data_IF_761077055273
#
_entry.id   IF_761077055273
#
_cell.length_a   1.000
_cell.length_b   1.000
_cell.length_c   1.000
_cell.angle_alpha   90.00
_cell.angle_beta   90.00
_cell.angle_gamma   90.00
#
_symmetry.space_group_name_H-M   'P 1'
#
loop_
_entity.id
_entity.type
_entity.pdbx_description
1 polymer ?
#
# COMPACT_ATOMS: atom_id res chain seq x y z
N UNK A 1 23.93 -0.85 11.42
CA UNK A 1 23.07 -1.83 11.00
C UNK A 1 22.46 -3.20 11.59
N UNK A 2 23.02 -4.11 11.75
CA UNK A 2 22.95 -5.70 12.66
C UNK A 2 22.11 -5.53 13.96
N UNK A 3 22.60 -5.01 14.88
CA UNK A 3 21.65 -4.50 16.49
C UNK A 3 20.66 -4.43 16.03
N UNK A 4 19.96 -3.52 15.39
CA UNK A 4 18.49 -2.87 15.14
C UNK A 4 17.97 -3.57 14.61
N UNK A 5 18.39 -4.87 13.77
CA UNK A 5 17.45 -5.78 13.00
C UNK A 5 17.21 -7.24 13.72
N UNK A 6 18.56 -7.07 14.83
CA UNK A 6 18.30 -8.31 15.76
C UNK A 6 17.15 -7.72 16.62
N UNK A 7 17.15 -6.75 17.52
CA UNK A 7 15.99 -6.37 18.57
C UNK A 7 14.90 -6.51 17.93
N UNK A 8 14.85 -5.95 16.72
CA UNK A 8 13.37 -5.62 16.03
C UNK A 8 12.89 -7.32 16.03
N UNK A 9 13.76 -7.99 15.34
CA UNK A 9 13.12 -9.74 15.38
C UNK A 9 12.94 -10.23 16.08
N UNK A 10 13.69 -9.82 17.47
CA UNK A 10 14.02 -10.66 18.63
C UNK A 10 12.67 -10.18 19.66
N UNK A 11 12.08 -8.92 19.38
CA UNK A 11 10.70 -8.19 20.06
C UNK A 11 9.53 -8.65 19.44
N UNK A 12 9.98 -8.73 18.38
CA UNK A 12 8.44 -9.59 17.37
C UNK A 12 8.62 -10.79 17.54
N UNK A 13 9.35 -11.78 17.90
CA UNK A 13 9.33 -13.12 17.99
C UNK A 13 9.02 -13.57 19.57
N UNK A 14 9.23 -12.64 20.12
CA UNK A 14 8.73 -12.96 21.93
C UNK A 14 7.49 -11.79 22.60
N UNK A 15 6.84 -11.43 21.15
CA UNK A 15 5.11 -11.17 21.74
C UNK A 15 5.30 -9.84 22.65
N UNK A 16 6.62 -9.08 22.27
CA UNK A 16 6.26 -8.00 23.10
C UNK A 16 6.61 -6.56 21.77
N UNK A 17 5.09 -6.78 20.60
CA UNK A 17 4.25 -5.86 20.22
C UNK A 17 4.44 -4.32 20.75
N UNK A 18 4.02 -4.04 21.23
CA UNK A 18 4.20 -2.85 21.79
C UNK A 18 5.39 -2.33 21.76
N UNK A 19 6.76 -2.73 22.10
CA UNK A 19 7.82 -2.50 22.15
C UNK A 19 8.74 -2.28 20.71
N UNK A 20 7.79 -3.48 19.92
CA UNK A 20 8.16 -3.90 18.56
C UNK A 20 7.59 -2.65 17.64
N UNK A 21 6.09 -1.88 17.97
CA UNK A 21 5.67 -0.83 17.21
C UNK A 21 6.07 0.27 17.09
N UNK A 22 6.04 0.79 18.49
CA UNK A 22 7.14 1.68 19.39
C UNK A 22 8.54 2.03 18.66
N UNK A 23 9.08 1.29 18.48
CA UNK A 23 10.54 0.87 17.41
C UNK A 23 10.18 1.67 16.54
N UNK A 24 9.32 0.48 15.94
CA UNK A 24 8.90 0.59 14.23
C UNK A 24 8.16 2.67 13.87
N UNK A 25 7.87 2.72 15.32
CA UNK A 25 6.96 4.07 14.42
C UNK A 25 8.18 5.22 14.72
N UNK A 26 9.03 5.05 15.77
CA UNK A 26 10.25 5.99 16.01
C UNK A 26 10.94 5.57 14.36
N UNK A 27 11.80 4.63 14.31
CA UNK A 27 12.41 4.35 12.97
C UNK A 27 11.11 5.19 11.50
N UNK A 28 10.02 4.46 11.37
CA UNK A 28 9.90 5.36 10.51
C UNK A 28 9.56 7.12 10.58
N UNK A 29 9.12 7.56 11.76
CA UNK A 29 8.81 9.09 12.04
C UNK A 29 10.50 9.66 11.48
N UNK A 30 11.54 8.86 11.69
CA UNK A 30 12.87 9.49 11.48
C UNK A 30 13.07 9.63 10.07
N UNK A 31 12.99 8.14 9.25
CA UNK A 31 13.06 8.29 7.66
C UNK A 31 12.31 9.07 7.18
N UNK A 32 11.08 9.71 7.54
CA UNK A 32 10.05 10.51 7.00
C UNK A 32 11.23 12.09 6.60
N UNK A 33 11.80 12.35 7.65
CA UNK A 33 12.49 13.76 7.38
C UNK A 33 13.76 13.31 6.83
N UNK A 34 14.80 11.74 6.37
CA UNK A 34 15.86 11.80 5.64
C UNK A 34 15.87 11.35 4.39
N UNK A 35 14.65 10.71 4.14
CA UNK A 35 14.12 10.13 3.09
C UNK A 35 14.79 10.29 1.81
N UNK A 36 14.84 11.33 1.13
CA UNK A 36 15.72 11.98 -0.07
C UNK A 36 17.04 11.53 -0.02
N UNK A 37 17.85 11.37 1.57
CA UNK A 37 18.98 11.10 1.61
C UNK A 37 19.22 9.44 1.21
N UNK A 38 18.23 8.56 1.83
CA UNK A 38 18.12 7.15 1.63
C UNK A 38 18.96 6.53 0.42
N UNK A 39 19.61 5.83 0.40
CA UNK A 39 20.55 4.75 -1.09
C UNK A 39 18.57 3.68 -1.47
N UNK A 40 18.92 3.60 -2.66
CA UNK A 40 17.97 2.60 -2.96
C UNK A 40 18.24 1.03 -2.51
N UNK A 41 19.41 1.04 -2.09
CA UNK A 41 19.74 -0.50 -1.05
C UNK A 41 18.96 0.04 0.19
N UNK A 42 18.80 0.75 0.64
CA UNK A 42 18.58 1.34 2.30
C UNK A 42 16.84 1.14 2.20
N UNK A 43 16.69 1.82 0.95
CA UNK A 43 14.97 1.74 0.98
C UNK A 43 14.50 0.80 0.36
N UNK A 44 15.34 -0.58 -0.19
CA UNK A 44 14.67 -1.69 -0.57
C UNK A 44 14.57 -2.57 0.83
N UNK A 45 16.13 -2.43 1.28
CA UNK A 45 16.30 -2.95 2.77
C UNK A 45 14.94 -2.78 3.47
N UNK A 46 14.72 -1.62 3.50
CA UNK A 46 13.31 -1.25 4.69
C UNK A 46 12.06 -1.93 3.94
N UNK A 47 11.63 -1.79 2.67
CA UNK A 47 11.06 -2.38 1.86
C UNK A 47 10.37 -3.58 1.94
N UNK A 48 11.46 -4.72 2.03
CA UNK A 48 11.88 -5.93 2.37
C UNK A 48 11.18 -6.47 4.12
N UNK A 49 11.48 -5.25 4.63
CA UNK A 49 11.20 -5.88 6.10
C UNK A 49 9.96 -5.41 6.64
N UNK A 50 9.08 -4.61 5.44
CA UNK A 50 7.61 -4.64 5.74
C UNK A 50 7.33 -5.67 5.34
N UNK A 51 7.60 -5.83 3.80
CA UNK A 51 6.98 -6.98 3.54
C UNK A 51 7.07 -8.41 4.19
N UNK A 52 8.27 -8.99 4.99
CA UNK A 52 8.56 -9.48 6.14
C UNK A 52 7.27 -9.47 7.42
N UNK A 53 7.19 -8.80 7.63
CA UNK A 53 5.85 -8.24 8.26
C UNK A 53 4.90 -8.55 8.29
N UNK A 54 4.53 -8.50 6.35
CA UNK A 54 3.26 -8.54 5.90
C UNK A 54 2.57 -9.88 6.13
N UNK A 55 4.03 -11.08 5.66
CA UNK A 55 4.12 -12.30 5.20
C UNK A 55 3.90 -13.17 6.24
N UNK A 56 4.74 -12.85 7.56
CA UNK A 56 4.58 -13.16 8.78
C UNK A 56 3.93 -13.23 9.74
N UNK A 57 3.39 -14.50 10.36
CA UNK A 57 2.17 -14.45 10.73
C UNK A 57 1.45 -13.98 12.26
N UNK A 58 2.56 -12.65 12.07
CA UNK A 58 2.38 -11.43 13.22
C UNK A 58 0.61 -11.50 13.43
N UNK A 59 0.27 -10.73 14.22
CA UNK A 59 -1.19 -10.61 14.85
C UNK A 59 -1.44 -9.41 14.08
N UNK A 60 -2.59 -9.44 13.14
CA UNK A 60 -3.52 -8.20 12.49
C UNK A 60 -3.14 -6.78 12.96
N UNK A 61 -2.70 -6.72 13.98
CA UNK A 61 -2.99 -4.67 14.64
C UNK A 61 -1.14 -4.59 14.37
N UNK A 62 -0.42 -5.12 14.30
CA UNK A 62 1.15 -4.98 14.12
C UNK A 62 1.50 -4.91 12.35
N UNK A 63 0.29 -5.71 12.10
CA UNK A 63 0.70 -5.99 10.60
C UNK A 63 0.62 -4.11 10.03
N UNK A 64 -1.00 -4.09 10.52
CA UNK A 64 -1.37 -2.71 9.96
C UNK A 64 -0.58 -1.50 10.48
N UNK A 65 -0.07 -1.42 11.92
CA UNK A 65 0.64 -0.28 12.26
C UNK A 65 1.88 -0.35 11.45
N UNK A 66 2.52 -1.40 11.05
CA UNK A 66 3.44 -1.52 10.39
C UNK A 66 3.55 -0.51 8.99
N UNK A 67 2.30 -0.98 8.54
CA UNK A 67 1.95 -0.58 7.15
C UNK A 67 1.70 1.13 7.15
N UNK A 68 0.59 1.44 8.35
CA UNK A 68 0.36 2.92 8.42
C UNK A 68 1.56 4.18 8.76
N UNK A 69 2.57 3.26 9.20
CA UNK A 69 3.95 3.67 9.31
C UNK A 69 4.63 4.09 7.96
N UNK A 70 4.90 2.77 7.47
CA UNK A 70 5.60 3.06 6.42
C UNK A 70 4.80 3.75 5.42
N UNK A 71 3.47 3.88 5.33
CA UNK A 71 2.74 4.90 4.10
C UNK A 71 3.05 5.99 4.71
N UNK A 72 3.09 6.61 5.68
CA UNK A 72 3.23 7.91 6.31
C UNK A 72 4.28 8.61 6.13
N UNK A 73 5.59 7.76 6.28
CA UNK A 73 6.84 8.44 6.15
C UNK A 73 6.78 8.67 4.80
N UNK A 74 6.00 8.02 3.73
CA UNK A 74 6.36 8.96 2.90
C UNK A 74 7.37 8.04 1.48
N UNK A 75 7.45 6.60 2.19
CA UNK A 75 8.65 5.88 1.69
C UNK A 75 8.15 5.10 0.02
N UNK A 76 6.59 4.63 0.39
CA UNK A 76 6.23 3.97 -0.56
C UNK A 76 5.58 4.98 -2.03
N UNK A 77 5.81 6.20 -1.96
CA UNK A 77 5.45 7.01 -2.89
C UNK A 77 7.11 7.16 -3.55
N UNK A 78 7.92 7.56 -2.85
CA UNK A 78 9.18 7.20 -3.01
C UNK A 78 9.93 6.45 -3.57
N UNK A 79 9.23 5.06 -3.23
CA UNK A 79 9.73 3.65 -4.21
C UNK A 79 9.13 3.47 -5.36
N UNK A 80 8.09 3.93 -5.16
CA UNK A 80 6.58 4.19 -6.70
C UNK A 80 7.81 4.96 -7.47
N UNK A 81 8.19 5.98 -6.99
CA UNK A 81 9.03 6.72 -8.08
C UNK A 81 10.45 6.78 -8.28
N UNK A 82 10.99 5.87 -7.99
CA UNK A 82 12.25 5.04 -8.13
C UNK A 82 12.31 3.80 -8.85
N UNK A 83 11.66 3.12 -8.57
CA UNK A 83 11.67 1.75 -8.98
C UNK A 83 10.58 0.78 -10.11
N UNK A 84 9.60 1.82 -10.53
CA UNK A 84 8.69 1.85 -11.20
C UNK A 84 8.11 0.41 -11.25
N UNK A 85 7.47 -0.12 -10.27
CA UNK A 85 6.60 -0.84 -9.69
C UNK A 85 7.73 -2.30 -9.84
N UNK A 86 8.44 -2.41 -8.82
CA UNK A 86 9.46 -3.24 -8.41
C UNK A 86 8.61 -5.13 -8.26
N UNK A 87 8.58 -5.78 -8.80
CA UNK A 87 7.66 -6.99 -8.47
C UNK A 87 7.39 -7.06 -6.24
N UNK A 88 7.74 -6.21 -5.67
CA UNK A 88 7.77 -6.00 -4.68
C UNK A 88 6.29 -4.95 -3.95
N UNK A 89 6.46 -4.35 -4.81
CA UNK A 89 5.44 -3.18 -4.75
C UNK A 89 3.83 -3.85 -5.09
N UNK A 90 3.51 -4.43 -6.06
CA UNK A 90 2.36 -5.47 -6.42
C UNK A 90 1.79 -6.25 -5.20
N UNK A 91 2.74 -6.73 -4.57
CA UNK A 91 2.80 -8.00 -3.63
C UNK A 91 2.62 -6.95 -2.33
N UNK A 92 3.08 -5.91 -2.45
CA UNK A 92 2.47 -5.70 -0.59
C UNK A 92 1.26 -4.69 -0.69
N UNK A 93 0.81 -3.86 -1.55
CA UNK A 93 -0.28 -3.68 -2.29
C UNK A 93 -1.35 -4.50 -1.58
N UNK A 94 -1.26 -6.04 -2.46
CA UNK A 94 -1.90 -7.07 -2.04
C UNK A 94 -2.66 -7.13 -0.77
N UNK A 95 -0.87 -7.53 0.00
CA UNK A 95 -0.92 -7.97 1.48
C UNK A 95 -1.71 -6.88 2.21
N UNK A 96 -1.77 -5.44 2.07
CA UNK A 96 -2.29 -4.53 2.87
C UNK A 96 -3.18 -4.82 2.46
N UNK A 97 -4.25 -4.49 1.30
CA UNK A 97 -5.43 -4.98 1.33
C UNK A 97 -6.60 -6.63 2.05
N UNK A 98 -5.22 -7.32 1.84
CA UNK A 98 -5.85 -8.91 2.41
C UNK A 98 -5.66 -8.54 4.32
N UNK A 99 -4.73 -8.08 4.79
CA UNK A 99 -4.93 -6.74 6.23
C UNK A 99 -5.73 -6.59 6.24
N UNK A 100 -6.29 -5.40 5.87
CA UNK A 100 -7.47 -4.68 6.01
C UNK A 100 -8.93 -5.35 5.68
N UNK A 101 -8.79 -6.27 4.67
CA UNK A 101 -9.72 -6.96 4.11
C UNK A 101 -10.37 -7.85 5.35
N UNK A 102 -9.54 -8.55 5.88
CA UNK A 102 -9.56 -9.31 6.69
C UNK A 102 -9.77 -9.10 8.60
N UNK A 103 -9.76 -7.90 8.71
CA UNK A 103 -10.12 -6.90 10.02
C UNK A 103 -11.81 -7.01 10.11
N UNK A 104 -12.25 -7.74 10.95
CA UNK A 104 -13.58 -7.16 10.92
C UNK A 104 -13.99 -6.13 11.75
N UNK A 105 -13.18 -5.46 12.41
CA UNK A 105 -13.72 -4.44 13.33
C UNK A 105 -13.80 -2.87 12.01
N UNK A 106 -15.06 -2.47 11.92
CA UNK A 106 -15.40 -1.54 11.26
C UNK A 106 -15.17 -0.25 11.43
N UNK A 107 -14.85 0.26 12.50
CA UNK A 107 -14.22 1.29 12.79
C UNK A 107 -12.92 1.48 13.00
N UNK A 108 -12.17 0.35 12.46
CA UNK A 108 -10.69 0.06 12.06
C UNK A 108 -10.92 0.31 10.81
N UNK A 109 -11.53 -0.19 9.81
CA UNK A 109 -11.61 -0.35 8.15
C UNK A 109 -12.18 1.07 8.05
N UNK A 110 -12.95 1.59 8.70
CA UNK A 110 -12.98 3.38 8.31
C UNK A 110 -12.14 4.21 8.97
N UNK A 111 -11.54 3.96 9.70
CA UNK A 111 -10.19 4.81 9.51
C UNK A 111 -8.93 4.47 8.69
N UNK A 112 -9.12 3.09 8.08
CA UNK A 112 -7.71 2.70 7.55
C UNK A 112 -8.56 2.49 5.95
N UNK A 113 -9.39 3.17 5.70
CA UNK A 113 -10.13 3.13 3.92
C UNK A 113 -9.19 4.39 3.40
N UNK A 114 -8.97 5.20 4.32
CA UNK A 114 -8.27 6.95 3.85
C UNK A 114 -6.65 6.04 3.47
N UNK A 115 -6.58 5.31 3.92
CA UNK A 115 -4.65 5.01 3.89
C UNK A 115 -4.64 4.23 2.69
N UNK A 116 -5.80 3.69 2.63
CA UNK A 116 -5.93 2.73 1.01
C UNK A 116 -6.27 3.02 -0.10
N UNK A 117 -7.00 4.09 0.07
CA UNK A 117 -7.30 5.17 -1.06
C UNK A 117 -6.03 5.77 -1.01
N UNK A 118 -5.42 6.16 -0.10
CA UNK A 118 -4.17 6.89 -0.74
C UNK A 118 -3.06 5.77 -1.47
N UNK A 119 -3.10 5.03 -0.83
CA UNK A 119 -1.98 4.03 -1.41
C UNK A 119 -2.37 3.61 -3.04
N UNK A 120 -3.49 3.25 -3.09
CA UNK A 120 -4.36 3.05 -4.64
C UNK A 120 -3.83 4.60 -5.43
N UNK A 121 -3.98 5.24 -4.92
CA UNK A 121 -4.30 6.95 -5.59
C UNK A 121 -2.43 6.79 -5.68
N UNK A 122 -1.77 6.84 -4.94
CA UNK A 122 -0.22 6.90 -5.31
C UNK A 122 -0.01 5.88 -6.18
N UNK A 123 -0.04 4.71 -6.02
CA UNK A 123 -0.04 3.60 -7.53
C UNK A 123 0.17 4.10 -8.67
N UNK A 124 -1.54 4.63 -8.64
CA UNK A 124 -2.14 4.88 -10.00
C UNK A 124 -1.04 6.50 -10.45
N UNK A 125 -0.98 7.29 -9.78
CA UNK A 125 -0.34 8.95 -9.98
C UNK A 125 1.16 8.17 -10.19
N UNK A 126 2.13 7.12 -9.74
CA UNK A 126 3.62 7.01 -9.88
C UNK A 126 3.81 6.76 -11.75
N UNK A 127 2.98 6.57 -12.23
CA UNK A 127 2.78 6.30 -13.47
C UNK A 127 3.26 7.59 -14.51
N UNK A 128 3.95 7.41 -15.63
CA UNK A 128 4.44 8.60 -16.66
C UNK A 128 4.24 8.09 -17.77
N UNK A 129 4.10 8.90 -18.96
CA UNK A 129 3.98 8.47 -20.50
C UNK A 129 5.27 7.75 -20.37
N UNK A 130 4.72 6.44 -21.48
CA UNK A 130 5.65 5.44 -22.23
C UNK A 130 5.41 4.96 -20.51
N UNK A 131 5.06 4.74 -19.60
CA UNK A 131 5.13 3.49 -18.78
C UNK A 131 3.68 2.92 -18.28
N UNK A 132 3.73 1.76 -18.53
CA UNK A 132 2.07 1.18 -18.17
C UNK A 132 2.37 0.18 -16.79
N UNK A 133 1.21 0.89 -16.34
CA UNK A 133 0.94 -0.32 -15.34
C UNK A 133 0.62 -1.75 -15.47
N UNK A 134 1.49 -2.27 -14.94
CA UNK A 134 0.86 -3.98 -14.80
C UNK A 134 0.03 -3.96 -14.57
N UNK A 135 -0.53 -4.90 -15.36
CA UNK A 135 -2.13 -5.63 -15.74
C UNK A 135 -2.59 -6.17 -14.25
N UNK A 136 -1.76 -6.60 -13.43
CA UNK A 136 -2.09 -7.55 -12.28
C UNK A 136 -2.37 -5.92 -10.79
N UNK A 137 -1.48 -4.77 -11.68
CA UNK A 137 -1.83 -3.30 -10.81
C UNK A 137 -2.90 -2.94 -10.81
N UNK A 138 -3.62 -2.93 -11.96
CA UNK A 138 -4.13 -2.18 -12.91
C UNK A 138 -5.80 -2.23 -12.08
N UNK A 139 -5.79 -3.67 -12.67
CA UNK A 139 -7.15 -4.40 -12.06
C UNK A 139 -7.23 -4.48 -10.82
N UNK A 140 -6.13 -4.67 -9.92
CA UNK A 140 -6.22 -4.35 -8.46
C UNK A 140 -6.92 -3.16 -7.92
N UNK A 141 -6.16 -2.46 -8.50
CA UNK A 141 -6.36 -0.91 -7.91
C UNK A 141 -7.36 -0.34 -8.40
N UNK A 142 -8.37 -0.82 -9.49
CA UNK A 142 -9.42 -0.67 -10.10
C UNK A 142 -10.73 -1.13 -8.96
N UNK A 143 -10.50 -2.89 -8.88
CA UNK A 143 -11.59 -3.54 -8.54
C UNK A 143 -11.46 -3.29 -7.46
N UNK A 144 -10.43 -2.31 -6.37
CA UNK A 144 -10.74 -2.59 -4.68
C UNK A 144 -10.97 -1.15 -4.76
N UNK A 145 -10.56 -0.47 -5.80
CA UNK A 145 -11.21 1.14 -5.17
C UNK A 145 -12.56 1.22 -5.89
N UNK A 146 -13.31 0.40 -6.20
CA UNK A 146 -14.65 0.15 -6.58
C UNK A 146 -15.18 -0.07 -5.21
N UNK A 147 -14.99 -1.31 -4.57
CA UNK A 147 -15.55 -2.08 -3.81
C UNK A 147 -14.79 -1.04 -2.34
N UNK A 148 -14.18 -0.59 -2.30
CA UNK A 148 -14.02 -0.09 -1.26
C UNK A 148 -14.59 1.79 -1.17
N UNK A 149 -15.34 2.68 -2.43
CA UNK A 149 -16.45 3.40 -3.03
C UNK A 149 -17.97 2.85 -2.10
N UNK A 150 -17.91 1.07 -2.35
CA UNK A 150 -19.67 1.34 -2.15
C UNK A 150 -19.55 0.87 -0.73
N UNK A 151 -18.31 0.25 0.03
CA UNK A 151 -18.30 0.22 1.61
C UNK A 151 -18.34 1.71 2.73
N UNK A 152 -17.64 2.46 1.42
CA UNK A 152 -17.36 3.49 2.17
C UNK A 152 -17.39 4.88 1.11
N UNK A 153 -19.13 5.49 0.75
CA UNK A 153 -19.40 6.39 0.03
C UNK A 153 -19.12 7.40 0.11
N UNK A 154 -18.11 8.45 1.40
CA UNK A 154 -17.78 9.47 1.38
C UNK A 154 -15.93 9.25 0.93
N UNK A 155 -15.61 8.60 0.48
CA UNK A 155 -14.75 8.52 -0.64
C UNK A 155 -14.73 8.58 -2.16
N UNK A 156 -16.34 8.67 -2.53
CA UNK A 156 -16.73 8.34 -3.88
C UNK A 156 -15.70 9.40 -4.49
N UNK A 157 -15.52 10.61 -4.75
CA UNK A 157 -14.77 11.72 -5.01
C UNK A 157 -13.35 10.97 -5.40
N UNK A 158 -12.85 10.46 -3.80
CA UNK A 158 -11.35 9.91 -4.13
C UNK A 158 -11.22 8.99 -5.30
N UNK A 159 -11.92 7.63 -5.21
CA UNK A 159 -12.42 6.83 -6.11
C UNK A 159 -12.58 7.20 -7.29
N UNK A 160 -13.45 7.75 -7.72
CA UNK A 160 -13.81 8.50 -9.03
C UNK A 160 -12.12 9.19 -9.68
N UNK A 161 -11.62 9.54 -8.94
CA UNK A 161 -10.31 10.29 -9.43
C UNK A 161 -9.07 9.24 -9.28
N UNK A 162 -8.92 7.96 -8.33
CA UNK A 162 -7.84 6.92 -8.86
C UNK A 162 -8.16 6.15 -10.09
N UNK A 163 -9.44 5.76 -10.44
CA UNK A 163 -10.10 5.05 -11.26
C UNK A 163 -9.39 5.69 -12.68
N UNK A 164 -10.29 7.44 -12.92
CA UNK A 164 -10.12 8.30 -14.16
C UNK A 164 -8.33 8.47 -14.44
N UNK A 165 -7.60 8.12 -13.00
CA UNK A 165 -6.39 8.61 -13.25
C UNK A 165 -5.60 6.75 -13.95
N UNK A 166 -6.32 5.76 -13.41
CA UNK A 166 -6.19 4.18 -14.10
C UNK A 166 -6.57 4.32 -15.48
N UNK A 167 -7.41 4.86 -15.73
CA UNK A 167 -7.94 4.80 -17.21
C UNK A 167 -7.06 5.57 -18.15
N UNK A 168 -6.05 6.67 -17.62
CA UNK A 168 -5.17 7.07 -18.65
C UNK A 168 -4.06 6.57 -19.38
N UNK A 169 -4.41 5.64 -18.19
CA UNK A 169 -2.92 4.68 -18.34
C UNK A 169 -3.18 3.19 -19.15
N UNK A 170 -4.28 2.84 -19.59
CA UNK A 170 -4.62 1.80 -20.17
C UNK A 170 -4.16 1.72 -21.27
N UNK A 171 -3.87 0.95 -21.94
CA UNK A 171 -3.82 0.38 -22.82
C UNK A 171 -4.95 -0.01 -23.73
N UNK A 172 -5.29 0.11 -25.35
CA UNK A 172 -6.72 -0.17 -25.89
C UNK A 172 -7.29 -1.52 -25.34
N UNK A 173 -6.18 -2.61 -25.18
CA UNK A 173 -6.50 -3.63 -24.75
C UNK A 173 -7.37 -3.77 -23.48
N UNK A 174 -6.63 -3.08 -22.29
CA UNK A 174 -6.81 -3.28 -21.23
C UNK A 174 -8.69 -2.68 -20.86
N UNK A 175 -8.40 -1.45 -21.89
CA UNK A 175 -9.92 -0.68 -21.91
C UNK A 175 -11.00 -1.97 -22.58
N UNK A 176 -10.68 -2.48 -23.62
CA UNK A 176 -11.54 -3.59 -23.74
C UNK A 176 -12.02 -4.64 -22.85
N UNK A 177 -11.28 -4.94 -22.07
CA UNK A 177 -10.81 -6.15 -21.38
C UNK A 177 -11.91 -5.48 -19.79
N UNK A 178 -11.53 -4.29 -19.49
CA UNK A 178 -12.24 -3.76 -18.43
C UNK A 178 -13.77 -3.36 -18.83
N UNK A 179 -13.99 -2.81 -20.29
CA UNK A 179 -15.11 -1.79 -20.34
C UNK A 179 -16.48 -3.50 -20.06
N UNK A 180 -16.15 -4.18 -20.51
CA UNK A 180 -16.91 -5.49 -20.01
C UNK A 180 -17.31 -5.58 -18.89
N UNK A 181 -16.70 -4.74 -17.83
CA UNK A 181 -17.01 -4.80 -16.71
C UNK A 181 -17.61 -3.65 -15.94
N UNK A 182 -18.07 -2.78 -17.01
CA UNK A 182 -18.55 -1.89 -16.74
C UNK A 182 -19.96 -1.22 -16.72
N UNK A 183 -20.75 -2.71 -16.89
CA UNK A 183 -22.21 -2.56 -15.99
C UNK A 183 -21.78 -2.42 -14.53
N UNK A 184 -21.41 -2.10 -13.82
CA UNK A 184 -20.68 -2.00 -12.57
C UNK A 184 -20.65 -0.59 -12.12
N UNK A 185 -20.41 0.20 -13.34
CA UNK A 185 -19.49 1.57 -13.32
C UNK A 185 -21.14 2.33 -13.17
N UNK A 186 -22.04 2.02 -13.83
CA UNK A 186 -23.29 2.48 -14.12
C UNK A 186 -23.96 2.32 -12.48
N UNK A 187 -23.24 2.07 -11.56
CA UNK A 187 -23.94 1.47 -10.42
C UNK A 187 -23.19 2.54 -9.54
N UNK A 188 -22.71 3.50 -9.56
CA UNK A 188 -21.39 4.03 -8.89
C UNK A 188 -22.28 5.43 -8.47
#
# INVERSE_FOLDING_TARGET
>A
MSLLSESLEYTLLTDRFDLALDFIRIVFVKLKTSRENLANAELRHITNAVLFVLRESFKQYVKFWTLKYYLESGLFEHELSISLFSADIPDMIELFYGVYDKNSNTLFKKEVAEFVFRMLEATVNSVRPGVLIPDRVLNFAFDKTVDLVRQFPEHRTQGIRIIRQAEKWMSWEQTLTMSGNFELLNSI
#
